data_IF_817961042343
#
_entry.id   IF_817961042343
#
_cell.length_a   1.000
_cell.length_b   1.000
_cell.length_c   1.000
_cell.angle_alpha   90.00
_cell.angle_beta   90.00
_cell.angle_gamma   90.00
#
_symmetry.space_group_name_H-M   'P 1'
#
loop_
_entity.id
_entity.type
_entity.pdbx_description
1 polymer ?
#
# COMPACT_ATOMS: atom_id res chain seq x y z
N UNK A 1 -25.15 2.09 -1.73
CA UNK A 1 -24.98 0.95 -2.79
C UNK A 1 -24.03 0.48 -4.07
N UNK A 2 -24.12 2.11 -4.44
CA UNK A 2 -23.28 1.94 -5.65
C UNK A 2 -21.43 1.74 -5.54
N UNK A 3 -21.55 1.70 -4.33
CA UNK A 3 -19.54 1.89 -3.89
C UNK A 3 -19.33 0.49 -3.35
N UNK A 4 -20.17 -0.23 -2.83
CA UNK A 4 -20.16 -1.53 -2.34
C UNK A 4 -19.93 -2.55 -3.84
N UNK A 5 -20.09 -2.03 -4.67
CA UNK A 5 -20.76 -2.73 -6.11
C UNK A 5 -19.18 -2.07 -6.75
N UNK A 6 -18.72 -1.37 -6.47
CA UNK A 6 -17.25 -0.81 -7.29
C UNK A 6 -15.98 -1.20 -6.37
N UNK A 7 -16.47 -1.73 -4.95
CA UNK A 7 -15.37 -2.34 -4.29
C UNK A 7 -15.22 -3.97 -4.94
N UNK A 8 -16.60 -4.53 -4.99
CA UNK A 8 -16.39 -6.04 -5.84
C UNK A 8 -15.90 -5.85 -6.89
N UNK A 9 -15.92 -4.42 -7.84
CA UNK A 9 -15.28 -4.85 -8.88
C UNK A 9 -14.06 -4.52 -9.50
N UNK A 10 -13.67 -3.53 -8.43
CA UNK A 10 -12.01 -2.75 -8.21
C UNK A 10 -11.32 -4.46 -7.71
N UNK A 11 -11.77 -5.08 -6.36
CA UNK A 11 -11.32 -6.25 -5.65
C UNK A 11 -11.21 -7.65 -7.25
N UNK A 12 -12.01 -7.52 -7.83
CA UNK A 12 -11.67 -8.68 -8.62
C UNK A 12 -11.22 -8.38 -9.62
N UNK A 13 -11.14 -7.18 -10.19
CA UNK A 13 -9.99 -6.88 -11.01
C UNK A 13 -8.24 -6.50 -10.92
N UNK A 14 -8.12 -6.30 -9.90
CA UNK A 14 -6.83 -6.26 -9.07
C UNK A 14 -6.42 -7.93 -9.11
N UNK A 15 -7.27 -8.53 -8.71
CA UNK A 15 -7.19 -10.22 -8.21
C UNK A 15 -6.81 -10.78 -9.70
N UNK A 16 -8.18 -10.49 -10.49
CA UNK A 16 -7.53 -11.48 -11.79
C UNK A 16 -6.26 -10.59 -12.54
N UNK A 17 -5.95 -9.40 -12.78
CA UNK A 17 -4.60 -9.10 -13.05
C UNK A 17 -3.09 -9.33 -12.24
N UNK A 18 -3.24 -10.10 -10.91
CA UNK A 18 -2.05 -10.30 -10.09
C UNK A 18 -2.91 -11.96 -9.82
N UNK A 19 -3.52 -12.15 -10.64
CA UNK A 19 -4.18 -14.08 -10.46
C UNK A 19 -2.56 -14.86 -9.60
N UNK A 20 -1.40 -14.94 -10.56
CA UNK A 20 -0.44 -15.66 -10.48
C UNK A 20 -0.14 -15.56 -8.61
N UNK A 21 -0.13 -14.45 -8.31
CA UNK A 21 0.39 -13.92 -7.23
C UNK A 21 -0.41 -14.06 -5.97
N UNK A 22 -1.99 -14.06 -6.50
CA UNK A 22 -3.10 -13.71 -5.16
C UNK A 22 -3.17 -14.95 -4.78
N UNK A 23 -3.76 -14.69 -3.50
CA UNK A 23 -3.54 -16.05 -2.18
C UNK A 23 -5.42 -15.38 -1.89
N UNK A 24 -6.67 -16.15 -2.46
CA UNK A 24 -7.59 -16.14 -2.12
C UNK A 24 -7.85 -17.17 -0.73
N UNK A 25 -6.93 -17.64 -0.33
CA UNK A 25 -7.61 -18.56 1.46
C UNK A 25 -7.11 -17.55 2.44
N UNK A 26 -6.10 -16.59 2.21
CA UNK A 26 -6.34 -15.73 2.99
C UNK A 26 -6.42 -14.13 2.90
N UNK A 27 -7.55 -14.20 1.73
CA UNK A 27 -8.33 -12.99 1.32
C UNK A 27 -9.39 -13.03 1.92
N UNK A 28 -10.03 -11.15 2.95
CA UNK A 28 -10.98 -11.47 3.39
C UNK A 28 -12.11 -10.29 2.73
N UNK A 29 -13.21 -10.74 2.47
CA UNK A 29 -14.16 -10.20 1.89
C UNK A 29 -15.26 -9.99 2.78
N UNK A 30 -15.60 -8.63 3.11
CA UNK A 30 -17.00 -8.13 4.09
C UNK A 30 -17.71 -6.61 3.16
N UNK A 31 -18.65 -6.65 4.08
CA UNK A 31 -19.98 -5.90 3.08
C UNK A 31 -19.17 -4.26 2.30
N UNK A 32 -18.17 -3.81 3.80
CA UNK A 32 -17.40 -2.49 3.05
C UNK A 32 -16.45 -2.15 3.07
N UNK A 33 -15.59 -3.58 3.03
CA UNK A 33 -14.34 -4.07 3.05
C UNK A 33 -13.86 -4.89 2.02
N UNK A 34 -12.43 -4.78 1.98
CA UNK A 34 -12.18 -6.23 0.97
C UNK A 34 -10.55 -6.06 0.89
N UNK A 35 -9.93 -7.15 1.76
CA UNK A 35 -8.52 -7.31 2.16
C UNK A 35 -8.02 -8.62 1.46
N UNK A 36 -7.18 -7.94 0.19
CA UNK A 36 -6.59 -8.90 -0.82
C UNK A 36 -5.29 -9.56 -0.61
N UNK A 37 -4.80 -10.28 -0.34
CA UNK A 37 -3.41 -10.83 -0.21
C UNK A 37 -3.00 -11.45 -1.19
N UNK A 38 -1.19 -11.33 -2.04
CA UNK A 38 -0.55 -11.46 -2.79
C UNK A 38 0.61 -11.87 -2.03
N UNK A 39 1.26 -12.76 -2.94
CA UNK A 39 2.59 -13.83 -2.45
C UNK A 39 3.62 -13.18 -3.35
N UNK A 40 4.54 -12.88 -3.38
CA UNK A 40 5.92 -12.83 -4.48
C UNK A 40 6.95 -14.04 -3.42
N UNK A 41 7.85 -14.38 -4.45
CA UNK A 41 8.65 -15.33 -3.99
C UNK A 41 9.34 -14.14 -3.08
N UNK A 42 9.69 -14.34 -2.17
CA UNK A 42 10.68 -14.35 -0.83
C UNK A 42 11.97 -14.51 -0.89
N UNK A 43 12.73 -13.95 -1.22
CA UNK A 43 13.67 -14.52 -0.71
C UNK A 43 14.79 -14.71 0.64
N UNK A 44 14.01 -13.39 1.17
CA UNK A 44 14.52 -13.86 3.06
C UNK A 44 13.17 -14.32 3.88
N UNK A 45 13.61 -15.45 3.82
CA UNK A 45 12.82 -16.31 5.21
C UNK A 45 13.29 -16.05 6.54
N UNK A 46 12.55 -16.43 7.71
CA UNK A 46 12.95 -16.15 9.07
C UNK A 46 12.93 -14.38 9.52
N UNK A 47 12.71 -13.18 8.98
CA UNK A 47 13.10 -12.11 9.22
C UNK A 47 12.10 -11.31 9.77
N UNK A 48 10.79 -12.12 10.36
CA UNK A 48 9.44 -11.45 10.60
C UNK A 48 8.89 -10.64 9.90
N UNK A 49 9.36 -10.46 8.33
CA UNK A 49 8.89 -8.97 7.90
C UNK A 49 7.35 -9.78 7.31
N UNK A 50 6.14 -9.09 6.95
CA UNK A 50 5.36 -9.26 6.45
C UNK A 50 5.55 -10.31 4.60
N UNK A 51 5.00 -11.57 4.90
CA UNK A 51 4.79 -12.08 3.98
C UNK A 51 4.32 -11.92 2.72
N UNK A 52 3.37 -11.17 2.96
CA UNK A 52 2.15 -11.00 1.77
C UNK A 52 1.88 -9.65 1.79
N UNK A 53 1.73 -9.28 0.47
CA UNK A 53 1.31 -7.41 0.52
C UNK A 53 -0.21 -7.72 0.55
N UNK A 54 -0.62 -6.64 1.21
CA UNK A 54 -1.92 -6.58 1.51
C UNK A 54 -2.34 -5.25 1.27
N UNK A 55 -4.07 -5.81 0.26
CA UNK A 55 -4.17 -4.89 -0.58
C UNK A 55 -5.98 -4.17 0.07
N UNK A 56 -6.27 -3.32 1.18
CA UNK A 56 -7.50 -2.74 1.38
C UNK A 56 -7.85 -2.21 0.99
N UNK A 57 -9.32 -2.50 0.26
CA UNK A 57 -10.52 -1.51 -0.23
C UNK A 57 -11.44 -1.50 0.57
N UNK A 58 -11.49 -0.26 1.03
CA UNK A 58 -12.75 0.48 2.11
C UNK A 58 -13.62 1.30 1.40
N UNK A 59 -14.74 1.29 1.18
CA UNK A 59 -15.71 2.09 0.89
C UNK A 59 -15.87 3.44 2.51
N UNK A 60 -16.43 4.47 1.93
CA UNK A 60 -16.42 5.07 2.62
C UNK A 60 -17.92 5.63 2.96
N UNK A 61 -18.37 5.35 4.63
CA UNK A 61 -19.87 5.01 4.76
C UNK A 61 -20.09 6.71 4.83
N UNK A 62 -19.28 7.47 4.70
CA UNK A 62 -19.02 9.16 5.93
C UNK A 62 -19.76 9.53 4.79
N UNK A 63 -21.06 10.58 5.12
CA UNK A 63 -22.11 11.66 4.64
C UNK A 63 -21.56 12.46 3.43
N UNK A 64 -20.42 13.20 4.54
CA UNK A 64 -19.19 13.91 3.77
C UNK A 64 -18.25 13.49 3.63
N UNK A 65 -17.78 12.94 2.38
CA UNK A 65 -16.68 12.69 2.07
C UNK A 65 -15.16 13.50 2.51
N UNK A 66 -15.21 14.78 2.43
CA UNK A 66 -14.40 15.62 2.99
C UNK A 66 -13.74 15.43 4.37
N UNK A 67 -14.79 15.14 5.52
CA UNK A 67 -14.21 14.80 6.54
C UNK A 67 -13.30 13.56 6.89
N UNK A 68 -13.10 12.73 5.45
CA UNK A 68 -12.47 11.51 6.05
C UNK A 68 -11.20 11.82 5.76
N UNK A 69 -11.06 11.39 7.10
CA UNK A 69 -9.07 11.45 7.80
C UNK A 69 -8.94 10.52 6.74
N UNK A 70 -7.69 11.43 5.74
CA UNK A 70 -6.68 10.45 5.20
C UNK A 70 -5.23 10.85 5.51
N UNK A 71 -4.82 9.49 6.21
CA UNK A 71 -3.61 9.51 7.28
C UNK A 71 -2.67 9.63 5.45
N UNK A 72 -2.96 9.71 4.11
CA UNK A 72 -1.72 9.71 3.37
C UNK A 72 -1.42 11.81 3.13
N UNK A 73 0.11 11.81 2.78
CA UNK A 73 0.67 12.49 2.10
C UNK A 73 1.10 12.49 0.82
N UNK A 74 1.38 13.07 -0.49
CA UNK A 74 2.27 13.13 -1.50
C UNK A 74 3.05 12.73 -1.22
N UNK A 75 4.23 12.34 -1.91
CA UNK A 75 6.01 12.26 -1.45
C UNK A 75 6.19 11.70 -2.91
N UNK A 76 7.61 12.42 -2.98
CA UNK A 76 8.44 11.79 -4.40
C UNK A 76 9.52 10.94 -3.78
N UNK A 77 9.18 9.56 -4.43
CA UNK A 77 10.02 8.41 -4.11
C UNK A 77 11.20 8.97 -5.39
N UNK A 78 12.50 8.75 -4.79
CA UNK A 78 13.63 8.79 -5.53
C UNK A 78 14.46 7.30 -5.23
N UNK A 79 15.12 6.94 -5.80
CA UNK A 79 16.15 5.32 -5.77
C UNK A 79 17.41 6.29 -4.73
N UNK A 80 18.35 5.84 -4.11
CA UNK A 80 19.47 5.74 -3.82
C UNK A 80 20.63 5.93 -5.01
N UNK A 81 20.19 5.17 -6.14
CA UNK A 81 21.13 5.19 -7.36
C UNK A 81 20.93 6.32 -8.11
N UNK A 82 19.36 6.74 -8.30
CA UNK A 82 19.04 8.25 -8.84
C UNK A 82 19.20 9.34 -8.19
N UNK A 83 19.33 9.54 -6.54
CA UNK A 83 20.12 10.32 -6.00
C UNK A 83 21.71 10.22 -6.55
N UNK A 84 22.52 9.23 -6.25
CA UNK A 84 23.91 9.35 -6.38
C UNK A 84 23.80 9.53 -8.00
N UNK A 85 23.23 9.45 -8.80
CA UNK A 85 23.63 9.80 -10.15
C UNK A 85 23.21 11.12 -10.35
N UNK A 86 22.21 12.00 -9.75
CA UNK A 86 22.18 13.63 -9.58
C UNK A 86 23.33 14.02 -9.36
N UNK A 87 23.80 13.74 -7.79
CA UNK A 87 25.17 14.01 -6.86
C UNK A 87 26.15 14.40 -7.97
N UNK A 88 26.41 13.45 -8.45
CA UNK A 88 27.51 13.82 -9.75
C UNK A 88 27.60 14.14 -11.36
N UNK A 89 26.30 14.66 -11.33
CA UNK A 89 25.92 15.58 -12.32
C UNK A 89 25.45 14.40 -13.79
N UNK A 90 24.97 13.20 -13.38
CA UNK A 90 24.44 12.06 -14.15
C UNK A 90 23.25 11.89 -14.92
N UNK A 91 22.75 13.08 -15.24
CA UNK A 91 21.11 12.97 -15.46
C UNK A 91 21.03 12.43 -16.99
N UNK A 92 21.59 12.11 -17.89
CA UNK A 92 21.51 11.63 -18.84
C UNK A 92 21.03 10.37 -18.92
N UNK A 93 21.67 9.20 -17.92
CA UNK A 93 21.92 8.13 -17.32
C UNK A 93 20.29 7.46 -16.38
N UNK A 94 20.10 8.58 -15.87
CA UNK A 94 18.63 8.43 -15.34
C UNK A 94 17.54 8.61 -16.06
N UNK A 95 17.39 9.43 -17.12
CA UNK A 95 17.20 9.65 -18.33
C UNK A 95 17.04 7.99 -19.16
N UNK A 96 17.83 7.16 -19.58
CA UNK A 96 18.53 6.41 -20.00
C UNK A 96 17.72 5.14 -19.99
N UNK A 97 18.03 5.38 -18.90
CA UNK A 97 17.16 4.28 -17.85
C UNK A 97 16.12 4.31 -17.38
N UNK A 98 15.34 5.39 -16.99
CA UNK A 98 13.96 5.50 -16.55
C UNK A 98 13.76 5.69 -15.17
N UNK A 99 14.79 5.81 -14.54
CA UNK A 99 15.25 6.21 -13.06
C UNK A 99 14.95 7.37 -12.66
N UNK A 100 13.92 7.78 -13.22
CA UNK A 100 13.56 9.42 -12.24
C UNK A 100 12.81 8.94 -11.47
N UNK A 101 12.69 10.37 -10.76
CA UNK A 101 11.81 9.86 -9.48
C UNK A 101 10.18 10.24 -9.64
N UNK A 102 9.38 9.30 -8.87
CA UNK A 102 7.78 9.26 -9.21
C UNK A 102 7.25 9.80 -8.07
N UNK A 103 5.62 10.53 -8.01
CA UNK A 103 5.28 10.93 -6.94
C UNK A 103 4.28 9.80 -6.52
N UNK A 104 3.90 9.46 -5.23
CA UNK A 104 3.20 8.38 -4.16
C UNK A 104 2.42 8.90 -3.44
N UNK A 105 1.59 8.13 -3.24
CA UNK A 105 0.63 8.67 -1.62
C UNK A 105 1.60 7.35 -0.96
N UNK A 106 2.05 8.25 0.05
CA UNK A 106 2.55 7.43 1.68
C UNK A 106 1.81 7.82 2.82
N UNK A 107 1.91 6.82 3.44
CA UNK A 107 0.86 7.09 4.99
C UNK A 107 1.78 8.11 5.69
N UNK A 108 1.51 9.60 6.18
CA UNK A 108 2.18 10.33 7.26
C UNK A 108 2.41 9.48 8.48
N UNK A 109 3.09 9.41 8.79
CA UNK A 109 3.45 8.59 10.50
C UNK A 109 3.02 9.45 11.55
N UNK A 110 3.14 11.03 11.32
CA UNK A 110 2.61 11.89 12.26
C UNK A 110 0.67 11.63 12.66
N UNK A 111 0.42 11.30 11.11
CA UNK A 111 -0.73 11.10 11.18
C UNK A 111 -1.83 9.68 12.19
N UNK A 112 -0.74 8.59 12.00
CA UNK A 112 -0.94 7.71 11.99
C UNK A 112 -0.56 7.58 13.69
N UNK A 113 0.05 8.19 14.79
CA UNK A 113 0.74 7.64 15.64
C UNK A 113 0.21 6.99 16.89
N UNK A 114 -0.97 7.54 17.05
CA UNK A 114 -1.69 7.24 17.79
C UNK A 114 -2.44 5.89 17.48
N UNK A 115 -2.96 5.36 15.98
CA UNK A 115 -2.92 4.05 15.93
C UNK A 115 -2.06 3.18 16.21
N UNK A 116 -0.75 3.47 15.72
CA UNK A 116 0.60 2.96 16.35
C UNK A 116 0.82 2.47 17.62
N UNK A 117 0.22 3.67 18.47
CA UNK A 117 0.51 3.41 20.27
C UNK A 117 -0.96 2.52 20.79
N UNK A 118 -1.65 2.70 20.47
CA UNK A 118 -2.72 1.90 20.39
C UNK A 118 -2.82 0.55 20.48
N UNK A 119 -2.02 0.17 19.04
CA UNK A 119 -2.05 -1.17 18.18
C UNK A 119 -0.75 -1.82 19.46
N UNK A 120 0.43 -1.27 19.62
CA UNK A 120 1.59 -1.16 20.37
C UNK A 120 0.95 -1.79 22.32
N UNK A 121 0.13 -1.27 22.65
CA UNK A 121 -0.25 -1.33 23.91
C UNK A 121 -1.24 -2.33 23.75
N UNK A 122 -2.18 -2.76 22.68
CA UNK A 122 -2.94 -4.18 22.83
C UNK A 122 -2.08 -5.34 22.97
N UNK A 123 -1.32 -5.14 21.80
CA UNK A 123 -0.24 -6.30 22.10
C UNK A 123 0.68 -6.53 23.08
N UNK A 124 0.56 -5.75 24.17
CA UNK A 124 1.43 -5.64 25.36
C UNK A 124 0.79 -6.43 26.41
N UNK A 125 -0.58 -6.64 26.21
CA UNK A 125 -1.54 -7.55 26.80
C UNK A 125 -1.98 -8.35 26.49
N UNK A 126 -1.66 -9.05 25.27
CA UNK A 126 -1.64 -10.32 24.51
C UNK A 126 -0.59 -11.01 24.73
#
# INVERSE_FOLDING_TARGET
QAEKTLNKKLSKYIAELNSDIYKEDLSETGGNYRKLYFSYDNIFQGVGLKEHLEVEIKSCDLPDKKLMFYPADKRVIKSIVTAFLESIGQEELISTYGLESFETQCINPRKTICDKVSRLVKLSYN
#
